data_IF_134034930926
#
_entry.id   IF_134034930926
#
_cell.length_a   1.000
_cell.length_b   1.000
_cell.length_c   1.000
_cell.angle_alpha   90.00
_cell.angle_beta   90.00
_cell.angle_gamma   90.00
#
_symmetry.space_group_name_H-M   'P 1'
#
loop_
_entity.id
_entity.type
_entity.pdbx_description
1 polymer ?
#
# COMPACT_ATOMS: atom_id res chain seq x y z
N UNK A 1 -38.36 -7.26 6.80
CA UNK A 1 -39.25 -7.75 7.65
C UNK A 1 -39.77 -7.16 8.10
N UNK A 2 -41.76 -7.25 7.36
CA UNK A 2 -42.34 -6.55 7.65
C UNK A 2 -43.66 -7.00 9.26
N UNK A 3 -42.97 -6.23 10.49
CA UNK A 3 -43.47 -6.96 12.00
C UNK A 3 -44.90 -6.63 12.49
N UNK A 4 -45.54 -7.69 11.43
CA UNK A 4 -47.15 -7.39 11.62
C UNK A 4 -47.57 -8.14 13.03
N UNK A 5 -48.62 -7.19 14.05
CA UNK A 5 -49.29 -8.00 14.71
C UNK A 5 -50.29 -9.17 14.07
N UNK A 6 -51.02 -10.12 14.29
CA UNK A 6 -52.10 -11.15 13.91
C UNK A 6 -53.34 -10.45 13.95
N UNK A 7 -53.42 -9.04 14.17
CA UNK A 7 -54.79 -8.06 14.07
C UNK A 7 -54.33 -6.72 13.05
N UNK A 8 -52.98 -7.48 12.22
CA UNK A 8 -52.71 -6.28 11.10
C UNK A 8 -51.29 -4.37 11.67
N UNK A 9 -51.63 -4.45 13.17
CA UNK A 9 -51.31 -3.56 13.51
C UNK A 9 -49.51 -3.66 13.46
N UNK A 10 -48.86 -2.81 12.96
CA UNK A 10 -47.50 -2.42 13.04
C UNK A 10 -46.93 -1.97 13.76
N UNK A 11 -45.32 -3.11 14.12
CA UNK A 11 -45.10 -3.10 15.63
C UNK A 11 -43.98 -2.07 15.31
N UNK A 12 -43.93 -1.11 14.20
CA UNK A 12 -43.21 -0.38 14.19
C UNK A 12 -42.71 0.95 15.33
N UNK A 13 -43.98 0.65 16.25
CA UNK A 13 -43.70 2.01 17.47
C UNK A 13 -43.02 1.44 18.77
N UNK A 14 -42.63 0.09 18.74
CA UNK A 14 -42.15 -0.71 19.35
C UNK A 14 -40.34 -0.59 19.47
N UNK A 15 -40.00 -0.40 20.71
CA UNK A 15 -38.54 -0.30 20.60
C UNK A 15 -37.65 -1.67 19.98
N UNK A 16 -38.07 -3.13 20.77
CA UNK A 16 -37.67 -4.40 20.23
C UNK A 16 -37.54 -4.30 18.61
N UNK A 17 -39.12 -4.42 17.85
CA UNK A 17 -39.09 -4.09 16.54
C UNK A 17 -38.98 -3.30 15.79
N UNK A 18 -38.12 -1.85 16.25
CA UNK A 18 -37.33 -0.77 15.27
C UNK A 18 -35.74 -1.30 15.35
N UNK A 19 -35.43 -2.00 16.49
CA UNK A 19 -33.72 -2.25 16.70
C UNK A 19 -34.00 -3.51 15.37
N UNK A 20 -34.62 -4.61 15.39
CA UNK A 20 -34.71 -5.98 14.37
C UNK A 20 -34.84 -5.20 13.00
N UNK A 21 -35.99 -4.23 12.67
CA UNK A 21 -36.13 -3.54 11.60
C UNK A 21 -34.75 -2.94 11.15
N UNK A 22 -34.09 -2.42 11.84
CA UNK A 22 -32.59 -1.56 12.25
C UNK A 22 -31.69 -3.15 11.86
N UNK A 23 -31.69 -3.58 12.10
CA UNK A 23 -30.47 -5.01 12.15
C UNK A 23 -31.12 -5.94 10.95
N UNK A 24 -31.93 -5.99 10.36
CA UNK A 24 -32.66 -6.58 8.96
C UNK A 24 -32.15 -5.34 7.94
N UNK A 25 -31.32 -4.30 8.04
CA UNK A 25 -31.00 -3.30 7.10
C UNK A 25 -29.52 -3.57 7.03
N UNK A 26 -28.64 -3.65 7.61
CA UNK A 26 -27.27 -3.96 8.00
C UNK A 26 -26.43 -4.55 7.26
N UNK A 27 -26.74 -5.45 6.49
CA UNK A 27 -26.55 -6.11 5.11
C UNK A 27 -26.40 -4.94 4.26
N UNK A 28 -27.30 -4.14 4.10
CA UNK A 28 -28.02 -3.07 2.62
C UNK A 28 -26.69 -2.04 3.41
N UNK A 29 -26.93 -1.98 4.64
CA UNK A 29 -25.87 -0.46 4.97
C UNK A 29 -24.24 -0.81 4.80
N UNK A 30 -23.99 -1.82 5.47
CA UNK A 30 -22.48 -2.64 5.08
C UNK A 30 -22.07 -2.26 3.23
N UNK A 31 -22.74 -3.30 2.36
CA UNK A 31 -22.85 -3.18 1.34
C UNK A 31 -22.41 -1.41 0.90
N UNK A 32 -23.68 -0.69 1.27
CA UNK A 32 -23.59 0.69 0.54
C UNK A 32 -22.36 1.47 1.25
N UNK A 33 -21.61 1.21 2.47
CA UNK A 33 -20.75 1.42 3.15
C UNK A 33 -19.40 1.40 2.61
N UNK A 34 -19.18 -0.31 2.41
CA UNK A 34 -18.32 -0.87 1.41
C UNK A 34 -17.71 -0.12 0.11
N UNK A 35 -19.23 0.27 -0.50
CA UNK A 35 -18.91 0.55 -1.56
C UNK A 35 -18.77 2.33 -1.85
N UNK A 36 -19.14 2.94 -0.78
CA UNK A 36 -18.81 4.50 -0.80
C UNK A 36 -17.26 4.02 -0.43
N UNK A 37 -16.64 3.46 0.46
CA UNK A 37 -15.07 3.21 0.71
C UNK A 37 -14.39 3.16 -0.41
N UNK A 38 -15.51 2.46 -1.30
CA UNK A 38 -14.34 1.61 -2.44
C UNK A 38 -14.22 2.85 -3.73
N UNK A 39 -15.31 3.76 -3.91
CA UNK A 39 -15.39 4.44 -5.02
C UNK A 39 -14.48 5.70 -4.52
N UNK A 40 -14.51 6.07 -2.91
CA UNK A 40 -13.44 7.06 -2.83
C UNK A 40 -11.68 6.05 -2.94
N UNK A 41 -11.90 5.12 -2.99
CA UNK A 41 -10.44 4.32 -3.21
C UNK A 41 -10.15 4.57 -4.83
N UNK A 42 -11.17 4.51 -5.69
CA UNK A 42 -10.65 4.69 -7.22
C UNK A 42 -10.29 5.77 -7.23
N UNK A 43 -11.19 6.71 -6.98
CA UNK A 43 -10.72 8.20 -7.07
C UNK A 43 -9.51 8.48 -7.04
N UNK A 44 -8.90 8.15 -5.61
CA UNK A 44 -7.72 8.58 -5.14
C UNK A 44 -6.71 7.91 -6.21
N UNK A 45 -6.88 6.50 -6.49
CA UNK A 45 -6.17 6.01 -7.42
C UNK A 45 -5.94 6.47 -8.73
N UNK A 46 -6.94 6.95 -8.97
CA UNK A 46 -6.93 7.78 -10.50
C UNK A 46 -5.86 9.36 -10.49
N UNK A 47 -6.51 9.77 -9.14
CA UNK A 47 -5.73 11.11 -9.29
C UNK A 47 -4.26 10.69 -8.59
N UNK A 48 -3.91 9.64 -7.91
CA UNK A 48 -2.04 9.44 -7.52
C UNK A 48 -2.01 8.95 -9.05
N UNK A 49 -2.45 8.53 -10.34
CA UNK A 49 -2.03 7.50 -11.30
C UNK A 49 -1.88 9.28 -12.26
N UNK A 50 -2.42 9.86 -12.51
CA UNK A 50 -2.66 11.32 -13.22
C UNK A 50 -1.51 11.84 -12.57
N UNK A 51 -1.48 12.29 -11.16
CA UNK A 51 -0.14 13.08 -10.91
C UNK A 51 0.86 12.91 -10.90
N UNK A 52 1.10 11.06 -10.45
CA UNK A 52 2.50 10.70 -11.48
C UNK A 52 2.58 10.91 -12.40
N UNK A 53 2.14 10.95 -13.76
CA UNK A 53 2.06 11.30 -14.79
C UNK A 53 2.85 12.10 -15.73
N UNK A 54 1.97 13.62 -14.91
CA UNK A 54 1.84 15.13 -15.01
C UNK A 54 3.41 14.95 -14.67
N UNK A 55 3.70 14.81 -13.44
CA UNK A 55 5.24 15.18 -13.05
C UNK A 55 5.73 14.79 -13.99
N UNK A 56 5.65 13.43 -14.67
CA UNK A 56 6.85 13.22 -15.93
C UNK A 56 6.81 13.87 -16.89
N UNK A 57 5.99 13.90 -17.82
CA UNK A 57 5.44 14.92 -18.87
C UNK A 57 5.55 16.09 -18.70
N UNK A 58 6.08 16.79 -17.56
CA UNK A 58 5.79 18.40 -17.25
C UNK A 58 7.31 19.00 -17.30
N UNK A 59 7.94 17.69 -16.77
CA UNK A 59 9.40 18.26 -16.39
C UNK A 59 10.26 18.81 -17.29
N UNK A 60 10.04 18.30 -18.65
CA UNK A 60 10.82 19.67 -19.90
C UNK A 60 10.44 20.65 -19.72
N UNK A 61 9.27 20.99 -19.40
CA UNK A 61 8.56 22.34 -19.64
C UNK A 61 8.85 23.20 -17.89
N UNK A 62 9.00 22.50 -17.04
CA UNK A 62 9.67 22.81 -15.92
C UNK A 62 11.13 23.20 -15.74
N UNK A 63 12.13 22.97 -16.65
CA UNK A 63 13.73 23.02 -16.95
C UNK A 63 13.87 23.93 -17.03
N UNK A 64 12.78 24.33 -18.68
CA UNK A 64 12.95 25.85 -19.24
C UNK A 64 12.54 26.86 -18.72
N UNK A 65 11.58 27.02 -17.44
CA UNK A 65 11.27 28.07 -16.54
C UNK A 65 12.40 28.70 -15.51
N UNK A 66 13.47 27.35 -15.10
CA UNK A 66 14.48 27.73 -13.99
C UNK A 66 15.23 28.92 -14.89
N UNK A 67 15.60 29.66 -14.02
CA UNK A 67 16.90 30.96 -14.23
C UNK A 67 17.79 30.79 -13.48
N UNK A 68 19.16 30.56 -14.00
CA UNK A 68 20.19 29.91 -12.75
C UNK A 68 20.63 31.49 -12.57
N UNK A 69 20.04 32.59 -11.62
CA UNK A 69 20.43 34.11 -11.47
C UNK A 69 19.82 34.61 -10.52
N UNK A 70 19.93 35.33 -9.32
CA UNK A 70 19.60 35.81 -8.41
C UNK A 70 19.08 36.68 -7.69
N UNK A 71 18.17 37.45 -8.93
CA UNK A 71 16.84 37.83 -9.64
C UNK A 71 15.68 37.22 -9.71
N UNK A 72 16.07 35.98 -10.26
CA UNK A 72 15.12 35.09 -10.21
C UNK A 72 14.75 34.01 -9.20
N UNK A 73 15.52 33.80 -7.96
CA UNK A 73 15.54 32.89 -6.63
C UNK A 73 14.27 33.33 -6.20
N UNK A 74 13.15 33.84 -6.14
CA UNK A 74 11.54 34.15 -5.75
C UNK A 74 11.11 33.42 -6.49
N UNK A 75 11.40 33.35 -7.62
CA UNK A 75 10.71 32.70 -8.97
C UNK A 75 11.16 31.32 -9.18
N UNK A 76 12.24 31.10 -9.10
CA UNK A 76 12.59 29.48 -9.24
C UNK A 76 11.85 28.80 -7.70
N UNK A 77 12.16 29.22 -6.33
CA UNK A 77 11.55 28.90 -5.10
C UNK A 77 10.30 28.48 -5.67
N UNK A 78 9.67 29.31 -6.19
CA UNK A 78 7.71 29.27 -6.45
C UNK A 78 7.20 28.05 -7.38
N UNK A 79 8.35 27.63 -8.29
CA UNK A 79 8.03 27.33 -9.19
C UNK A 79 8.54 26.02 -8.30
N UNK A 80 10.00 25.74 -8.14
CA UNK A 80 10.09 24.27 -7.44
C UNK A 80 8.87 23.55 -6.27
N UNK A 81 8.45 24.91 -5.37
CA UNK A 81 6.93 24.40 -4.78
C UNK A 81 6.11 24.01 -5.29
N UNK A 82 5.54 24.74 -5.94
CA UNK A 82 4.26 24.75 -6.87
C UNK A 82 4.36 23.17 -8.27
N UNK A 83 5.45 22.35 -7.99
CA UNK A 83 5.85 21.43 -9.01
C UNK A 83 4.78 20.24 -8.65
N UNK A 84 4.70 19.89 -7.59
CA UNK A 84 4.32 18.77 -6.54
C UNK A 84 3.13 18.98 -5.86
N UNK A 85 2.50 20.03 -5.67
CA UNK A 85 1.38 20.97 -4.43
C UNK A 85 0.60 19.97 -4.33
N UNK A 86 -0.23 19.36 -5.58
CA UNK A 86 -0.82 18.70 -5.82
C UNK A 86 -0.76 17.45 -5.49
N UNK A 87 0.13 16.61 -5.87
CA UNK A 87 0.17 15.38 -5.08
C UNK A 87 0.46 15.37 -3.69
N UNK A 88 1.20 16.24 -2.61
CA UNK A 88 0.98 17.07 -1.30
C UNK A 88 -0.22 16.77 -1.07
N UNK A 89 -1.33 17.67 -1.72
CA UNK A 89 -2.55 18.03 -1.31
C UNK A 89 -3.02 16.39 -1.35
N UNK A 90 -3.06 15.91 -2.42
CA UNK A 90 -3.73 14.60 -2.21
C UNK A 90 -3.31 13.17 -1.57
N UNK A 91 -1.77 13.54 -1.20
CA UNK A 91 -1.41 12.58 0.03
C UNK A 91 -2.16 12.78 1.17
N UNK A 92 -2.35 14.00 1.63
CA UNK A 92 -2.87 14.73 2.91
C UNK A 92 -4.45 14.35 2.81
N UNK A 93 -5.01 14.46 1.73
CA UNK A 93 -6.49 14.20 1.73
C UNK A 93 -6.53 12.81 1.73
N UNK A 94 -5.77 12.07 1.42
CA UNK A 94 -6.11 10.48 1.38
C UNK A 94 -5.51 9.94 3.12
N UNK A 95 -4.69 10.59 3.35
CA UNK A 95 -4.55 10.98 5.21
C UNK A 95 -5.58 11.57 5.94
N UNK A 96 -5.87 12.43 5.83
CA UNK A 96 -7.57 12.64 6.29
C UNK A 96 -8.57 11.49 6.24
N UNK A 97 -8.39 10.95 4.81
CA UNK A 97 -9.70 10.40 4.80
C UNK A 97 -9.75 8.59 5.80
N UNK A 98 -8.42 8.26 5.78
CA UNK A 98 -7.62 7.58 6.59
C UNK A 98 -8.46 6.78 7.58
N UNK A 99 -8.67 8.32 8.45
CA UNK A 99 -9.67 7.85 9.85
C UNK A 99 -10.61 7.11 9.66
N UNK A 100 -11.56 7.38 8.62
CA UNK A 100 -12.68 7.06 8.49
C UNK A 100 -12.49 5.44 8.12
N UNK A 101 -11.72 4.93 7.29
CA UNK A 101 -11.55 3.65 6.88
C UNK A 101 -11.28 2.34 8.07
N UNK A 102 -10.66 3.48 8.61
CA UNK A 102 -10.18 2.78 10.36
C UNK A 102 -11.53 2.06 11.08
N UNK A 103 -12.20 3.37 11.10
CA UNK A 103 -13.16 3.44 12.36
C UNK A 103 -14.23 2.70 11.54
N UNK A 104 -14.64 2.22 10.35
CA UNK A 104 -15.32 1.80 9.66
C UNK A 104 -14.61 0.14 10.04
N UNK A 105 -13.70 -0.12 10.01
CA UNK A 105 -13.04 -1.65 10.00
C UNK A 105 -13.25 -1.99 11.31
N UNK A 106 -12.78 -1.18 12.12
CA UNK A 106 -12.42 -1.37 13.72
C UNK A 106 -14.51 -1.75 14.45
N UNK A 107 -15.00 -1.17 13.19
CA UNK A 107 -16.74 -1.34 13.88
C UNK A 107 -17.17 -2.34 13.09
N UNK A 108 -17.12 -2.78 11.91
CA UNK A 108 -16.99 -4.14 11.61
C UNK A 108 -16.60 -5.28 12.52
N UNK A 109 -15.13 -5.04 13.42
CA UNK A 109 -14.69 -6.14 14.01
C UNK A 109 -15.09 -6.05 15.29
N UNK A 110 -15.86 -5.28 15.60
CA UNK A 110 -16.74 -5.22 16.71
C UNK A 110 -17.59 -6.40 17.07
N UNK A 111 -18.86 -5.12 15.60
CA UNK A 111 -20.12 -6.04 15.34
C UNK A 111 -19.82 -7.73 15.19
N UNK A 112 -18.98 -8.34 14.34
CA UNK A 112 -18.08 -9.85 14.71
C UNK A 112 -18.25 -10.00 16.32
N UNK A 113 -17.77 -9.33 16.98
CA UNK A 113 -17.27 -9.97 18.20
C UNK A 113 -18.72 -9.99 19.49
N UNK A 114 -19.44 -8.79 19.08
CA UNK A 114 -20.65 -8.79 20.02
C UNK A 114 -22.26 -9.13 19.06
N UNK A 115 -22.16 -9.25 17.89
CA UNK A 115 -23.11 -9.49 17.37
C UNK A 115 -22.88 -10.64 16.30
N UNK A 116 -22.47 -11.74 16.35
CA UNK A 116 -22.09 -12.44 15.20
C UNK A 116 -22.73 -12.85 14.21
N UNK A 117 -24.27 -12.88 14.64
CA UNK A 117 -25.47 -13.10 13.95
C UNK A 117 -26.26 -12.26 13.46
N UNK A 118 -25.90 -11.03 13.18
CA UNK A 118 -26.27 -10.26 12.74
C UNK A 118 -25.24 -10.64 10.92
N UNK A 119 -24.05 -10.74 11.12
CA UNK A 119 -23.02 -10.36 9.84
C UNK A 119 -22.73 -11.94 9.62
N UNK A 120 -23.67 -12.68 10.20
CA UNK A 120 -23.78 -13.98 9.15
C UNK A 120 -25.10 -13.85 8.15
N UNK A 121 -25.87 -13.19 8.12
CA UNK A 121 -26.66 -13.04 7.40
C UNK A 121 -25.79 -12.25 5.99
N UNK A 122 -24.31 -11.73 6.20
CA UNK A 122 -23.36 -11.53 5.03
C UNK A 122 -23.18 -12.40 4.31
N UNK A 123 -22.10 -13.34 5.40
CA UNK A 123 -21.54 -14.44 5.31
C UNK A 123 -20.91 -15.56 6.23
N UNK A 124 -20.39 -16.26 6.00
CA UNK A 124 -20.35 -17.48 6.78
C UNK A 124 -18.91 -17.37 7.60
N UNK A 125 -18.02 -16.46 6.81
CA UNK A 125 -17.10 -16.38 7.66
C UNK A 125 -16.58 -14.63 7.88
N UNK A 126 -15.74 -14.79 8.68
CA UNK A 126 -15.19 -13.33 9.31
C UNK A 126 -14.68 -12.66 8.17
N UNK A 127 -15.75 -11.13 7.99
CA UNK A 127 -14.95 -10.29 7.51
C UNK A 127 -14.03 -9.86 7.49
N UNK A 128 -12.64 -9.18 6.68
CA UNK A 128 -11.54 -8.64 7.29
C UNK A 128 -11.31 -7.47 5.83
N UNK A 129 -12.11 -6.44 6.36
CA UNK A 129 -11.71 -5.15 5.22
C UNK A 129 -10.62 -4.84 5.12
N UNK A 130 -9.79 -4.42 4.35
CA UNK A 130 -8.46 -4.07 4.52
C UNK A 130 -8.28 -2.62 3.84
N UNK A 131 -9.30 -1.58 3.79
CA UNK A 131 -9.42 -0.75 2.70
C UNK A 131 -8.20 0.42 3.80
N UNK A 132 -8.18 0.43 4.99
CA UNK A 132 -6.65 1.22 5.16
C UNK A 132 -5.19 0.97 4.88
N UNK A 133 -5.31 -0.38 4.77
CA UNK A 133 -4.16 -0.26 4.00
C UNK A 133 -3.72 -0.03 2.76
N UNK A 134 -4.90 -0.47 1.77
CA UNK A 134 -4.84 0.10 0.55
C UNK A 134 -4.66 1.86 0.06
N UNK A 135 -5.32 2.37 1.51
CA UNK A 135 -5.11 3.73 1.48
C UNK A 135 -3.48 4.40 1.77
N UNK A 136 -2.75 3.33 2.47
CA UNK A 136 -1.56 3.23 3.04
C UNK A 136 -1.04 2.82 1.24
N UNK A 137 -1.21 2.42 0.93
CA UNK A 137 -0.28 1.88 -0.21
C UNK A 137 -0.61 3.07 -1.05
N UNK A 138 -1.93 3.44 -1.31
CA UNK A 138 -2.11 4.84 -2.10
C UNK A 138 -1.68 6.12 -1.66
N UNK A 139 -1.16 6.57 -0.60
CA UNK A 139 -0.51 7.24 0.10
C UNK A 139 1.27 7.54 -0.13
N UNK A 140 1.76 5.93 0.19
CA UNK A 140 3.01 5.65 -0.24
C UNK A 140 3.29 5.90 -1.89
N UNK A 141 2.38 5.13 -2.68
CA UNK A 141 2.59 5.84 -4.04
C UNK A 141 2.68 6.95 -4.78
N UNK A 142 1.97 8.27 -4.04
CA UNK A 142 1.83 9.99 -4.10
C UNK A 142 2.95 10.09 -3.47
N UNK A 143 4.15 9.53 -2.00
CA UNK A 143 5.08 10.34 -2.00
C UNK A 143 6.18 9.65 -2.20
N UNK A 144 6.13 7.83 -2.67
CA UNK A 144 7.38 7.78 -3.74
C UNK A 144 7.52 8.50 -4.98
N UNK A 145 6.20 9.28 -5.55
CA UNK A 145 6.19 9.72 -6.83
C UNK A 145 7.24 11.31 -6.27
N UNK A 146 6.48 11.71 -5.39
CA UNK A 146 6.90 12.98 -4.96
C UNK A 146 8.70 12.88 -4.81
N UNK A 147 8.67 12.18 -4.06
CA UNK A 147 10.09 11.86 -3.67
C UNK A 147 10.84 11.32 -5.07
N UNK A 148 11.06 10.77 -5.64
CA UNK A 148 11.42 10.46 -7.45
C UNK A 148 11.71 11.68 -7.97
N UNK A 149 10.53 13.05 -8.09
CA UNK A 149 10.64 13.81 -8.41
C UNK A 149 11.47 14.89 -7.82
N UNK A 150 11.30 14.93 -6.40
CA UNK A 150 12.68 15.79 -5.68
C UNK A 150 14.19 15.44 -5.69
N UNK A 151 14.24 14.32 -6.17
CA UNK A 151 15.33 13.59 -6.62
C UNK A 151 15.68 14.38 -8.09
N UNK A 152 15.29 13.76 -9.24
CA UNK A 152 15.43 14.63 -10.20
C UNK A 152 15.79 16.06 -10.31
N UNK A 153 14.41 16.78 -9.76
CA UNK A 153 14.57 18.28 -9.69
C UNK A 153 15.79 18.50 -8.81
N UNK A 154 16.56 18.23 -7.72
CA UNK A 154 17.30 17.97 -7.38
C UNK A 154 19.23 17.51 -7.81
N UNK A 155 18.86 16.74 -8.76
CA UNK A 155 20.16 16.64 -9.60
C UNK A 155 20.02 17.23 -10.89
N UNK A 156 19.12 17.59 -11.70
CA UNK A 156 19.01 18.71 -12.47
C UNK A 156 19.31 20.11 -12.00
N UNK A 157 19.46 20.47 -10.70
CA UNK A 157 19.73 22.02 -10.08
C UNK A 157 21.22 22.31 -9.80
N UNK A 158 21.19 20.78 -9.24
CA UNK A 158 22.82 20.82 -8.68
C UNK A 158 23.78 21.18 -9.65
N UNK A 159 22.97 20.37 -10.69
CA UNK A 159 24.08 20.79 -12.12
C UNK A 159 24.06 21.78 -13.28
N UNK A 160 23.14 22.80 -12.49
CA UNK A 160 23.13 24.34 -13.04
C UNK A 160 24.66 24.89 -12.80
N UNK A 161 24.97 26.12 -13.48
CA UNK A 161 26.01 26.93 -13.13
C UNK A 161 25.44 28.36 -12.84
N UNK A 162 24.95 28.54 -11.52
CA UNK A 162 24.25 29.68 -11.05
C UNK A 162 25.62 30.81 -10.38
N UNK A 163 26.06 31.76 -10.50
CA UNK A 163 27.13 32.47 -9.64
C UNK A 163 26.44 32.76 -8.13
N UNK A 164 25.19 32.70 -8.07
CA UNK A 164 24.91 33.15 -6.61
C UNK A 164 24.44 31.95 -5.62
N UNK A 165 24.81 30.82 -6.72
CA UNK A 165 24.60 28.81 -5.32
C UNK A 165 23.50 29.22 -5.05
N UNK A 166 22.08 29.76 -5.42
CA UNK A 166 21.17 29.81 -4.78
C UNK A 166 20.45 28.76 -5.75
N UNK A 167 20.36 28.02 -6.38
CA UNK A 167 19.46 27.41 -7.16
C UNK A 167 20.32 25.80 -7.04
N UNK A 168 21.22 25.63 -6.94
CA UNK A 168 22.48 24.51 -6.55
C UNK A 168 21.78 24.24 -4.63
N UNK A 169 21.49 25.10 -3.90
CA UNK A 169 21.42 25.25 -2.42
C UNK A 169 19.74 24.70 -2.35
N UNK A 170 19.02 25.35 -3.22
CA UNK A 170 17.39 24.37 -3.04
C UNK A 170 17.67 22.95 -4.00
N UNK A 171 18.47 22.57 -4.67
CA UNK A 171 18.61 21.45 -4.80
C UNK A 171 19.22 20.49 -4.01
N UNK A 172 20.29 21.04 -3.18
CA UNK A 172 20.05 20.29 -1.98
C UNK A 172 19.51 19.87 -0.89
N UNK A 173 18.55 21.09 -0.66
CA UNK A 173 17.30 20.74 0.29
C UNK A 173 16.50 20.28 0.03
N UNK A 174 15.91 19.91 -1.65
CA UNK A 174 15.53 18.88 -1.60
C UNK A 174 15.97 17.65 -1.38
N UNK A 175 16.86 17.44 -1.86
CA UNK A 175 17.80 16.32 -1.67
C UNK A 175 17.46 15.95 -0.41
N UNK A 176 17.98 16.52 1.05
CA UNK A 176 17.67 16.33 2.21
C UNK A 176 16.72 16.25 2.78
N UNK A 177 15.93 16.44 1.98
CA UNK A 177 14.21 16.27 2.16
C UNK A 177 13.78 14.78 1.45
N UNK A 178 14.09 14.92 0.57
CA UNK A 178 13.87 13.35 0.05
C UNK A 178 14.34 12.23 0.39
N UNK A 179 15.34 12.43 1.11
CA UNK A 179 16.12 11.19 2.30
C UNK A 179 15.22 11.07 3.15
N UNK A 180 15.01 12.38 4.02
CA UNK A 180 14.20 11.99 5.13
C UNK A 180 12.93 11.47 5.05
N UNK A 181 12.11 11.79 3.88
CA UNK A 181 11.10 10.80 3.39
C UNK A 181 11.65 9.16 3.58
N UNK A 182 12.27 9.20 2.48
CA UNK A 182 12.50 7.88 2.27
C UNK A 182 13.11 6.93 3.59
N UNK A 183 13.44 7.53 4.49
CA UNK A 183 13.85 7.02 5.93
C UNK A 183 12.08 7.03 6.80
N UNK A 184 11.34 7.64 6.79
CA UNK A 184 9.89 7.85 6.81
C UNK A 184 9.26 6.80 6.35
N UNK A 185 9.29 6.47 5.61
CA UNK A 185 9.00 5.46 3.94
C UNK A 185 9.38 4.32 4.55
N UNK A 186 10.03 3.82 4.41
CA UNK A 186 10.74 2.40 4.65
C UNK A 186 10.21 1.93 6.37
N UNK A 187 10.38 3.25 7.37
CA UNK A 187 9.41 2.86 8.80
C UNK A 187 7.89 2.17 8.65
N UNK A 188 7.58 3.08 8.00
CA UNK A 188 6.17 2.83 7.36
C UNK A 188 5.07 1.95 6.79
N UNK A 189 6.27 1.48 5.82
CA UNK A 189 6.32 0.25 4.86
C UNK A 189 6.30 -1.06 6.16
N UNK A 190 7.35 -0.86 7.11
CA UNK A 190 7.75 -1.94 7.82
C UNK A 190 6.24 -1.97 8.65
N UNK A 191 5.95 -1.47 9.36
CA UNK A 191 4.98 -1.49 10.09
C UNK A 191 3.37 -1.48 9.26
N UNK A 192 2.91 -1.22 7.55
CA UNK A 192 2.21 -1.78 7.05
C UNK A 192 2.44 -3.01 6.63
N UNK A 193 3.32 -3.84 6.36
CA UNK A 193 4.15 -5.07 6.24
C UNK A 193 3.27 -5.67 7.06
N UNK A 194 3.88 -5.65 8.25
CA UNK A 194 3.34 -6.63 9.61
C UNK A 194 1.53 -6.90 10.12
N UNK A 195 1.00 -5.60 9.69
CA UNK A 195 -0.56 -5.07 9.23
C UNK A 195 -0.97 -6.23 8.15
N UNK A 196 -0.37 -6.14 7.11
CA UNK A 196 -1.00 -6.84 5.86
C UNK A 196 -0.54 -8.25 6.11
N UNK A 197 0.67 -8.72 6.73
CA UNK A 197 0.81 -10.64 6.79
C UNK A 197 -0.57 -10.52 8.02
N UNK A 198 -1.06 -9.89 8.84
CA UNK A 198 -2.15 -10.21 10.19
C UNK A 198 -3.21 -10.52 9.36
N UNK A 199 -3.57 -9.84 8.50
CA UNK A 199 -4.99 -9.31 7.49
C UNK A 199 -4.91 -10.39 6.33
N UNK A 200 -3.94 -11.28 6.11
CA UNK A 200 -3.17 -12.80 5.13
C UNK A 200 -3.52 -11.76 4.09
N UNK A 201 -3.07 -10.84 3.41
CA UNK A 201 -2.76 -10.10 2.33
C UNK A 201 -1.47 -10.02 1.56
N UNK A 202 -1.45 -10.75 0.41
CA UNK A 202 -0.25 -11.28 0.55
C UNK A 202 0.37 -10.68 -0.97
N UNK A 203 -0.71 -9.83 -1.81
CA UNK A 203 -0.84 -8.97 -2.68
C UNK A 203 -0.34 -7.80 -2.10
N UNK A 204 -0.99 -7.45 -1.22
CA UNK A 204 -1.08 -6.25 -0.32
C UNK A 204 0.60 -6.36 0.69
N UNK A 205 0.92 -6.78 1.13
CA UNK A 205 2.47 -7.32 1.46
C UNK A 205 3.21 -7.08 0.19
N UNK A 206 3.40 -7.94 -0.62
CA UNK A 206 3.92 -7.80 -1.73
C UNK A 206 4.45 -6.45 -2.13
N UNK A 207 3.15 -5.69 -2.26
CA UNK A 207 3.78 -4.39 -3.14
C UNK A 207 4.35 -3.25 -2.35
N UNK A 208 4.11 -3.21 -0.98
CA UNK A 208 4.68 -2.70 0.04
C UNK A 208 5.96 -2.92 0.44
N UNK A 209 6.14 -4.01 0.32
CA UNK A 209 7.67 -4.51 0.07
C UNK A 209 8.17 -3.99 -0.97
N UNK A 210 8.16 -4.16 -1.76
CA UNK A 210 8.44 -3.55 -3.46
C UNK A 210 8.34 -1.74 -2.59
N UNK A 211 7.72 -1.23 -2.41
CA UNK A 211 7.51 -0.38 -1.97
C UNK A 211 8.78 0.59 -0.84
N UNK A 212 8.35 -0.54 -0.05
CA UNK A 212 10.24 -0.56 1.01
C UNK A 212 11.57 -0.33 0.13
N UNK A 213 11.86 -1.20 -1.22
CA UNK A 213 12.49 -1.58 -2.12
C UNK A 213 13.46 -0.07 -2.59
N UNK A 214 12.08 0.62 -3.53
CA UNK A 214 12.05 1.28 -4.01
C UNK A 214 12.81 2.53 -3.49
N UNK A 215 12.27 2.68 -1.94
CA UNK A 215 12.75 3.51 -1.06
C UNK A 215 14.13 3.55 -0.58
N UNK A 216 14.81 2.49 -0.70
CA UNK A 216 16.06 2.53 -0.34
C UNK A 216 16.46 2.90 -1.56
N UNK A 217 16.49 2.17 -2.53
CA UNK A 217 17.01 2.32 -3.58
C UNK A 217 17.35 3.74 -3.90
N UNK A 218 16.15 4.85 -3.61
CA UNK A 218 16.18 6.25 -3.67
C UNK A 218 17.02 6.73 -2.59
N UNK A 219 16.72 6.39 -1.10
CA UNK A 219 17.76 7.00 -0.45
C UNK A 219 18.93 6.41 -0.86
N UNK A 220 19.61 5.67 -1.41
CA UNK A 220 21.23 5.12 -1.69
C UNK A 220 21.87 6.35 -2.95
N UNK A 221 20.49 6.45 -3.72
CA UNK A 221 20.84 7.12 -4.84
C UNK A 221 21.05 8.67 -4.34
N UNK A 222 19.78 9.51 -3.17
CA UNK A 222 19.76 10.39 -2.73
C UNK A 222 21.18 10.50 -1.77
N UNK A 223 22.02 9.81 -1.57
CA UNK A 223 23.27 9.64 -0.30
C UNK A 223 24.34 9.72 -1.22
N UNK A 224 24.44 9.21 -2.77
CA UNK A 224 25.49 8.95 -3.41
C UNK A 224 25.02 10.23 -4.33
N UNK A 225 24.56 11.00 -4.78
CA UNK A 225 24.23 12.32 -4.67
C UNK A 225 24.77 13.78 -4.19
N UNK A 226 25.24 13.39 -2.61
CA UNK A 226 25.43 13.98 -1.31
C UNK A 226 26.60 14.09 -1.28
N UNK A 227 27.80 12.95 -1.91
CA UNK A 227 28.89 13.02 -0.70
C UNK A 227 29.67 14.02 -1.06
N UNK A 228 30.01 14.43 -0.05
CA UNK A 228 30.87 15.72 0.66
C UNK A 228 29.77 17.05 1.25
N UNK A 229 28.50 16.80 1.44
CA UNK A 229 28.04 17.74 2.01
C UNK A 229 27.66 16.71 3.82
N UNK A 230 28.43 17.36 4.43
CA UNK A 230 28.65 17.43 5.88
C UNK A 230 27.24 17.08 6.79
N UNK A 231 26.04 17.97 6.22
CA UNK A 231 24.88 17.99 6.42
C UNK A 231 24.18 16.78 6.79
N UNK A 232 24.46 15.53 5.78
CA UNK A 232 23.63 14.52 5.90
C UNK A 232 24.08 13.58 6.65
N UNK A 233 25.28 13.22 6.92
CA UNK A 233 25.98 12.34 8.25
C UNK A 233 25.28 12.80 9.35
N UNK A 234 25.20 13.89 10.19
CA UNK A 234 24.85 14.21 11.08
C UNK A 234 23.10 14.13 11.22
N UNK A 235 22.69 13.91 10.05
CA UNK A 235 20.69 14.04 10.34
C UNK A 235 19.93 13.25 9.67
N UNK A 236 20.53 11.57 9.67
CA UNK A 236 20.01 10.60 9.25
C UNK A 236 20.00 9.50 10.50
N UNK A 237 19.40 8.86 10.65
CA UNK A 237 19.03 7.76 12.34
C UNK A 237 19.97 6.52 11.97
N UNK A 238 20.62 6.37 13.17
CA UNK A 238 21.22 5.12 12.89
C UNK A 238 20.29 3.74 12.98
N UNK A 239 19.61 3.52 12.51
CA UNK A 239 18.72 2.22 12.04
C UNK A 239 18.82 1.97 11.27
N UNK A 240 20.32 0.56 11.16
CA UNK A 240 19.79 -0.17 9.52
C UNK A 240 18.47 -0.45 9.12
N UNK A 241 18.25 -0.31 7.78
CA UNK A 241 16.80 -0.57 7.35
C UNK A 241 17.20 -2.27 6.93
N UNK A 242 15.75 -2.64 7.33
CA UNK A 242 15.88 -4.23 6.70
C UNK A 242 16.46 -4.04 5.00
N UNK A 243 17.39 -5.13 4.55
CA UNK A 243 18.79 -4.99 3.44
C UNK A 243 17.39 -5.19 2.31
N UNK A 244 17.61 -4.25 1.02
CA UNK A 244 16.45 -4.19 0.11
C UNK A 244 16.47 -5.64 -0.22
N UNK A 245 18.00 -6.77 -0.43
CA UNK A 245 17.80 -8.06 -0.76
C UNK A 245 16.93 -9.00 -0.26
N UNK A 246 17.00 -8.95 1.24
CA UNK A 246 16.13 -9.69 1.67
C UNK A 246 14.51 -9.54 1.54
N UNK A 247 14.47 -8.03 1.63
CA UNK A 247 12.63 -8.03 1.10
C UNK A 247 12.35 -8.64 0.03
N UNK A 248 13.40 -8.00 -0.96
CA UNK A 248 13.23 -8.88 -2.90
C UNK A 248 13.06 -10.36 -2.70
N UNK A 249 13.69 -10.94 -1.65
CA UNK A 249 13.70 -12.67 -1.69
C UNK A 249 12.24 -13.10 -1.14
N UNK A 250 11.68 -12.15 0.24
CA UNK A 250 10.79 -12.44 0.82
C UNK A 250 9.50 -12.34 -0.16
N UNK A 251 9.81 -11.55 -1.51
CA UNK A 251 8.84 -10.96 -2.21
C UNK A 251 8.82 -11.83 -3.22
N UNK A 252 9.80 -12.42 -3.76
CA UNK A 252 9.75 -14.03 -5.00
C UNK A 252 9.42 -15.22 -4.16
N UNK A 253 9.27 -15.50 -2.89
CA UNK A 253 8.88 -16.91 -2.38
C UNK A 253 7.28 -16.66 -2.12
N UNK A 254 6.66 -15.03 -2.01
CA UNK A 254 5.50 -14.99 -1.64
C UNK A 254 4.57 -15.03 -3.14
N UNK A 255 5.51 -14.35 -4.25
CA UNK A 255 4.96 -14.32 -5.50
C UNK A 255 4.77 -15.77 -5.84
N UNK A 256 5.73 -17.02 -5.43
CA UNK A 256 5.51 -18.19 -5.70
C UNK A 256 4.33 -18.78 -5.15
N UNK A 257 4.06 -18.77 -3.97
CA UNK A 257 3.06 -19.18 -2.66
C UNK A 257 1.79 -18.99 -3.45
N UNK A 258 1.37 -17.77 -4.28
CA UNK A 258 0.08 -16.70 -4.46
C UNK A 258 0.37 -16.56 -5.84
N UNK A 259 -0.06 -17.15 -7.23
CA UNK A 259 0.34 -16.90 -8.10
C UNK A 259 -0.59 -16.14 -8.49
N UNK A 260 -1.92 -16.64 -8.22
CA UNK A 260 -3.41 -15.90 -8.39
C UNK A 260 -3.28 -14.52 -8.33
N UNK A 261 -2.60 -14.00 -7.28
CA UNK A 261 -2.77 -12.37 -6.40
C UNK A 261 -1.46 -12.29 -6.62
N UNK A 262 0.14 -12.47 -5.61
CA UNK A 262 0.90 -11.54 -5.52
C UNK A 262 1.67 -11.69 -6.64
N UNK A 263 1.85 -13.10 -7.45
CA UNK A 263 1.97 -13.69 -8.61
C UNK A 263 2.05 -12.86 -9.82
N UNK A 264 1.18 -11.84 -9.91
CA UNK A 264 1.06 -10.71 -10.48
C UNK A 264 2.43 -9.67 -10.78
N UNK A 265 3.07 -9.75 -9.56
CA UNK A 265 3.77 -8.57 -8.94
C UNK A 265 5.61 -9.57 -9.67
N UNK A 266 5.44 -10.98 -9.85
CA UNK A 266 6.88 -11.50 -10.63
C UNK A 266 7.41 -10.59 -11.54
N UNK A 267 7.34 -10.45 -12.54
CA UNK A 267 7.62 -9.33 -13.70
C UNK A 267 8.18 -8.36 -13.18
N UNK A 268 7.44 -7.69 -11.93
CA UNK A 268 8.30 -6.16 -11.48
C UNK A 268 9.36 -6.66 -10.28
N UNK A 269 9.27 -7.63 -9.48
CA UNK A 269 10.21 -8.11 -8.71
C UNK A 269 11.46 -8.46 -9.70
N UNK A 270 11.25 -9.04 -10.88
CA UNK A 270 12.36 -9.57 -11.96
C UNK A 270 13.19 -8.01 -11.89
N UNK A 271 12.31 -6.94 -12.32
CA UNK A 271 12.88 -5.50 -12.67
C UNK A 271 13.90 -5.12 -11.82
N UNK A 272 13.06 -5.33 -10.46
CA UNK A 272 13.66 -4.56 -9.02
C UNK A 272 15.69 -5.97 -8.51
N UNK A 273 15.08 -7.19 -9.11
CA UNK A 273 16.35 -7.74 -9.08
C UNK A 273 17.41 -7.13 -9.81
N UNK A 274 16.83 -7.08 -11.51
CA UNK A 274 17.58 -6.83 -12.21
C UNK A 274 18.11 -5.42 -12.08
N UNK A 275 17.74 -4.46 -11.38
CA UNK A 275 18.05 -2.96 -11.26
C UNK A 275 19.23 -3.00 -10.10
N UNK A 276 18.69 -3.62 -8.63
CA UNK A 276 19.62 -3.93 -7.83
C UNK A 276 20.85 -4.64 -8.33
N UNK A 277 21.18 -5.75 -8.83
CA UNK A 277 22.27 -5.89 -9.88
C UNK A 277 22.99 -5.57 -10.54
N UNK A 278 22.26 -4.20 -11.40
CA UNK A 278 23.28 -3.32 -12.04
C UNK A 278 23.84 -2.02 -11.23
N UNK A 279 23.49 -2.34 -9.80
CA UNK A 279 24.54 -0.90 -9.04
C UNK A 279 25.32 -1.53 -8.87
N UNK A 280 26.83 -1.01 -9.16
CA UNK A 280 28.10 -0.88 -9.05
C UNK A 280 28.11 0.87 -8.86
N UNK A 281 29.12 1.44 -7.80
CA UNK A 281 29.02 2.49 -7.43
C UNK A 281 30.78 3.01 -8.00
N UNK A 282 31.27 3.05 -8.94
CA UNK A 282 32.44 3.58 -9.54
C UNK A 282 32.56 5.33 -9.04
N UNK A 283 33.64 6.15 -8.73
CA UNK A 283 33.76 6.67 -7.90
C UNK A 283 33.54 7.96 -8.98
N UNK A 284 33.85 8.09 -10.33
CA UNK A 284 33.96 9.32 -10.89
C UNK A 284 33.21 9.99 -11.68
N UNK A 285 31.58 9.34 -11.91
CA UNK A 285 30.88 10.10 -12.84
C UNK A 285 29.45 9.92 -12.16
N UNK A 286 29.00 10.42 -10.98
CA UNK A 286 27.99 9.99 -9.43
C UNK A 286 27.15 10.52 -10.38
N UNK A 287 27.01 12.00 -10.58
CA UNK A 287 25.79 12.63 -11.36
C UNK A 287 24.89 12.12 -12.46
N UNK A 288 25.85 12.12 -13.69
CA UNK A 288 24.88 11.58 -14.95
C UNK A 288 24.54 9.87 -14.27
N UNK A 289 25.01 9.03 -13.69
CA UNK A 289 24.54 8.04 -13.34
C UNK A 289 23.89 8.15 -12.44
N UNK A 290 23.45 8.82 -11.30
CA UNK A 290 22.30 8.83 -10.52
C UNK A 290 20.89 9.50 -11.38
N UNK A 291 21.39 10.21 -11.99
CA UNK A 291 20.31 10.92 -12.85
C UNK A 291 19.70 9.53 -13.84
N UNK A 292 20.64 8.60 -14.53
CA UNK A 292 20.34 7.58 -15.19
C UNK A 292 19.29 6.85 -14.85
N UNK A 293 19.59 5.72 -13.07
CA UNK A 293 19.50 5.59 -12.32
C UNK A 293 17.98 5.88 -11.95
N UNK A 294 17.71 7.40 -11.72
CA UNK A 294 16.17 7.72 -11.08
C UNK A 294 15.13 7.64 -12.37
N UNK A 295 16.10 7.67 -13.88
CA UNK A 295 15.11 7.61 -14.73
C UNK A 295 14.50 5.35 -15.27
N UNK A 296 15.58 4.69 -15.16
CA UNK A 296 15.19 3.21 -14.90
C UNK A 296 14.78 2.77 -13.54
N UNK A 297 14.51 3.51 -12.45
CA UNK A 297 14.01 2.98 -11.59
C UNK A 297 12.36 2.31 -11.68
N UNK A 298 12.03 1.35 -11.35
CA UNK A 298 10.96 0.40 -12.09
C UNK A 298 9.94 1.12 -10.47
N UNK A 299 8.78 1.52 -10.51
CA UNK A 299 7.62 1.39 -9.99
C UNK A 299 7.32 0.40 -9.22
N UNK A 300 6.92 0.41 -8.20
CA UNK A 300 6.38 -0.12 -7.34
C UNK A 300 4.95 -0.88 -7.53
N UNK A 301 4.22 -0.65 -8.42
CA UNK A 301 3.36 -1.29 -8.59
C UNK A 301 2.43 -1.81 -10.28
N UNK A 302 1.88 -3.13 -10.08
CA UNK A 302 1.44 -3.41 -10.99
C UNK A 302 0.09 -3.17 -11.92
N UNK A 303 -0.14 -3.09 -13.43
CA UNK A 303 -1.36 -3.06 -14.05
C UNK A 303 -2.38 -3.19 -13.11
N UNK A 304 -2.35 -4.63 -12.87
CA UNK A 304 -3.56 -5.41 -11.75
C UNK A 304 -3.82 -4.33 -10.63
N UNK A 305 -3.32 -4.35 -10.28
CA UNK A 305 -3.23 -3.66 -8.44
C UNK A 305 -4.08 -2.91 -8.84
N UNK A 306 -3.93 -1.45 -10.05
CA UNK A 306 -4.48 -0.36 -10.44
C UNK A 306 -5.96 -1.06 -11.33
N UNK A 307 -6.37 -2.10 -12.12
CA UNK A 307 -7.37 -2.05 -12.49
C UNK A 307 -7.99 -2.70 -11.40
N UNK A 308 -7.59 -3.20 -10.13
CA UNK A 308 -8.67 -3.62 -9.03
C UNK A 308 -8.92 -2.60 -8.36
N UNK A 309 -8.07 -1.39 -7.99
CA UNK A 309 -8.77 0.03 -7.08
C UNK A 309 -9.63 0.58 -8.18
N UNK A 310 -9.58 0.44 -9.58
CA UNK A 310 -10.56 0.90 -10.61
C UNK A 310 -12.00 0.35 -10.42
N UNK A 311 -12.14 -0.57 -10.21
CA UNK A 311 -13.09 -1.82 -10.72
C UNK A 311 -13.40 -1.27 -9.14
N UNK A 312 -13.47 -1.15 -8.03
CA UNK A 312 -14.27 -0.92 -7.08
C UNK A 312 -15.06 0.65 -6.91
N UNK A 313 -14.40 1.52 -7.84
CA UNK A 313 -15.05 3.08 -8.72
C UNK A 313 -16.55 2.26 -9.62
N UNK A 314 -15.98 1.28 -10.43
CA UNK A 314 -17.27 0.69 -11.39
C UNK A 314 -18.63 0.19 -10.80
N UNK A 315 -18.41 -0.79 -9.39
CA UNK A 315 -19.00 -1.56 -9.15
C UNK A 315 -20.69 -0.90 -9.02
N UNK A 316 -21.69 -2.05 -9.56
CA UNK A 316 -23.08 -0.96 -9.42
C UNK A 316 -23.60 -1.71 -8.62
N UNK A 317 -23.88 -0.79 -7.75
CA UNK A 317 -24.61 -0.90 -6.42
C UNK A 317 -24.92 -2.19 -5.75
N UNK A 318 -24.06 -2.62 -4.92
CA UNK A 318 -24.60 -3.66 -3.55
C UNK A 318 -23.66 -5.07 -3.81
N UNK A 319 -23.41 -5.27 -4.86
CA UNK A 319 -22.82 -6.83 -4.80
C UNK A 319 -21.31 -7.19 -4.43
N UNK A 320 -21.30 -7.42 -2.81
CA UNK A 320 -20.12 -7.57 -2.59
C UNK A 320 -19.71 -8.80 -2.07
N UNK A 321 -18.64 -9.44 -2.38
CA UNK A 321 -18.55 -10.86 -2.27
C UNK A 321 -17.52 -10.98 -0.93
N UNK A 322 -17.23 -11.51 -0.36
CA UNK A 322 -16.14 -12.43 0.80
C UNK A 322 -15.72 -13.49 0.29
N UNK A 323 -13.77 -13.53 0.78
CA UNK A 323 -12.98 -14.50 0.45
C UNK A 323 -13.09 -15.43 1.42
N UNK A 324 -13.16 -17.25 1.33
CA UNK A 324 -13.49 -17.17 2.26
C UNK A 324 -12.18 -17.64 3.21
N UNK A 325 -10.75 -17.56 2.40
CA UNK A 325 -9.36 -17.89 3.56
C UNK A 325 -8.86 -16.70 4.43
N UNK A 326 -9.89 -15.19 3.71
CA UNK A 326 -9.10 -14.08 4.70
C UNK A 326 -10.69 -13.14 5.07
N UNK A 327 -11.34 -13.59 4.63
CA UNK A 327 -12.95 -12.68 5.01
C UNK A 327 -12.42 -11.34 4.12
N UNK A 328 -11.61 -11.47 3.44
CA UNK A 328 -11.89 -9.72 2.24
C UNK A 328 -12.69 -9.65 1.38
N UNK A 329 -13.51 -8.35 1.58
CA UNK A 329 -14.47 -7.65 1.09
C UNK A 329 -13.92 -7.55 -0.54
N UNK A 330 -14.48 -8.22 -1.42
CA UNK A 330 -14.57 -7.95 -2.92
C UNK A 330 -15.76 -7.71 -4.00
N UNK A 331 -15.38 -7.07 -4.67
CA UNK A 331 -16.52 -6.37 -5.69
C UNK A 331 -16.89 -7.84 -6.60
N UNK A 332 -18.14 -8.36 -6.69
CA UNK A 332 -18.44 -10.01 -6.98
C UNK A 332 -18.39 -9.86 -8.71
N UNK A 333 -18.03 -8.40 -9.16
CA UNK A 333 -17.69 -8.35 -10.83
C UNK A 333 -15.95 -8.88 -10.83
N UNK A 334 -15.12 -8.78 -9.84
CA UNK A 334 -13.65 -9.63 -10.01
C UNK A 334 -14.08 -11.32 -10.03
N UNK A 335 -13.01 -11.96 -10.47
CA UNK A 335 -12.86 -13.55 -10.68
C UNK A 335 -12.38 -13.72 -9.39
N UNK A 336 -12.73 -13.50 -8.50
CA UNK A 336 -12.02 -13.79 -7.19
C UNK A 336 -11.49 -12.16 -6.48
N UNK A 337 -10.86 -12.71 -5.30
CA UNK A 337 -10.41 -12.20 -3.88
C UNK A 337 -8.72 -12.08 -4.54
N UNK A 338 -9.16 -10.13 -4.81
CA UNK A 338 -7.82 -9.42 -5.67
C UNK A 338 -6.72 -9.92 -4.25
N UNK A 339 -6.81 -9.73 -2.82
CA UNK A 339 -5.73 -9.83 -2.20
C UNK A 339 -5.11 -11.72 -2.14
N UNK A 340 -5.89 -12.48 -1.32
CA UNK A 340 -5.68 -13.87 -1.50
C UNK A 340 -5.84 -14.94 -2.15
N UNK A 341 -6.86 -14.52 -3.68
CA UNK A 341 -7.85 -15.14 -4.54
C UNK A 341 -7.28 -16.94 -3.85
N UNK A 342 -8.80 -17.85 -3.90
CA UNK A 342 -8.80 -19.32 -4.15
C UNK A 342 -7.21 -20.29 -3.75
N UNK A 343 -6.73 -20.65 -3.18
CA UNK A 343 -5.95 -21.49 -3.49
C UNK A 343 -7.03 -22.51 -4.36
N UNK A 344 -6.50 -22.70 -5.62
CA UNK A 344 -6.30 -24.32 -6.31
C UNK A 344 -5.45 -25.00 -5.59
N UNK A 345 -5.77 -26.26 -5.01
CA UNK A 345 -5.21 -26.75 -4.48
C UNK A 345 -3.92 -26.81 -5.47
N UNK A 346 -2.56 -26.56 -5.02
CA UNK A 346 -1.22 -26.66 -5.58
C UNK A 346 -0.28 -27.40 -4.62
N UNK A 347 -0.25 -29.02 -5.06
CA UNK A 347 -0.17 -30.06 -4.94
C UNK A 347 0.33 -29.93 -3.36
N UNK A 348 -0.57 -31.06 -2.93
CA UNK A 348 -0.41 -31.97 -1.71
C UNK A 348 0.73 -32.12 -1.71
N UNK A 349 1.33 -31.46 -0.28
CA UNK A 349 2.63 -31.89 0.29
C UNK A 349 2.25 -33.38 0.81
N UNK A 350 2.13 -34.15 0.31
CA UNK A 350 1.97 -35.69 0.38
C UNK A 350 2.87 -36.23 1.65
N UNK A 351 4.34 -35.43 1.57
CA UNK A 351 5.22 -35.44 2.54
C UNK A 351 5.33 -35.19 3.64
N UNK A 352 4.56 -33.93 3.99
CA UNK A 352 4.50 -33.58 5.45
C UNK A 352 3.62 -33.90 5.92
N UNK A 353 2.50 -34.53 5.15
CA UNK A 353 0.92 -34.97 6.05
C UNK A 353 1.66 -36.44 6.17
N UNK A 354 2.22 -37.26 5.67
CA UNK A 354 2.72 -38.58 6.07
C UNK A 354 3.62 -38.33 7.23
N UNK A 355 4.28 -37.28 7.41
CA UNK A 355 4.75 -36.87 8.61
C UNK A 355 4.29 -36.76 9.70
N UNK A 356 3.30 -35.50 9.80
CA UNK A 356 2.37 -35.33 10.54
C UNK A 356 1.34 -36.10 11.20
N UNK A 357 1.18 -37.96 10.33
CA UNK A 357 0.31 -38.64 10.61
C UNK A 357 1.07 -40.03 10.99
N UNK A 358 2.23 -39.75 11.34
CA UNK A 358 3.17 -40.80 12.05
C UNK A 358 3.19 -40.43 13.78
N UNK A 359 2.94 -39.30 13.86
CA UNK A 359 2.41 -38.71 15.22
C UNK A 359 1.53 -38.46 16.03
N UNK A 360 0.26 -38.78 15.63
CA UNK A 360 -1.06 -37.98 15.90
C UNK A 360 -1.67 -39.42 17.00
N UNK A 361 -1.44 -38.29 18.44
CA UNK A 361 -2.02 -38.39 19.82
C UNK A 361 -2.38 -39.67 20.29
N UNK A 362 -1.79 -40.89 20.06
CA UNK A 362 -2.20 -41.92 20.72
C UNK A 362 -1.73 -41.80 22.69
N UNK A 363 -0.82 -41.50 22.92
CA UNK A 363 -0.16 -40.85 23.87
C UNK A 363 -0.56 -40.58 24.96
N UNK A 364 -1.37 -39.18 24.17
CA UNK A 364 -1.79 -38.00 24.71
C UNK A 364 -3.44 -38.66 24.89
N UNK A 365 -4.18 -39.30 24.06
CA UNK A 365 -5.43 -39.50 24.57
C UNK A 365 -5.65 -40.84 25.42
N UNK A 366 -4.27 -41.52 25.48
CA UNK A 366 -4.39 -42.61 27.05
C UNK A 366 -3.56 -42.04 27.94
N UNK A 367 -3.15 -40.94 28.11
CA UNK A 367 -2.62 -40.17 29.49
C UNK A 367 -4.34 -39.40 29.90
N UNK A 368 -4.65 -38.96 29.01
CA UNK A 368 -6.21 -38.27 29.15
C UNK A 368 -7.67 -39.14 29.91
N UNK A 369 -7.31 -40.41 29.33
CA UNK A 369 -8.20 -41.61 29.71
C UNK A 369 -7.91 -42.22 30.81
N UNK A 370 -6.29 -42.07 31.10
CA UNK A 370 -5.66 -42.96 32.49
C UNK A 370 -6.16 -41.57 33.87
N UNK A 371 -6.49 -40.49 33.19
CA UNK A 371 -6.72 -39.27 34.59
C UNK A 371 -8.23 -39.24 34.65
N UNK A 372 -9.37 -39.97 33.81
CA UNK A 372 -10.34 -39.95 33.98
C UNK A 372 -11.13 -41.18 35.24
N UNK A 373 -9.95 -42.01 35.33
CA UNK A 373 -10.49 -43.53 36.24
C UNK A 373 -9.75 -42.95 37.46
N UNK A 374 -9.74 -41.97 38.15
CA UNK A 374 -9.80 -41.29 39.57
C UNK A 374 -11.04 -41.32 40.02
#
# INVERSE_FOLDING_TARGET
MDFRCVCGTHFSGFRRYSILKQMSQAPSVFARLLFKLGKTLSTFSRRVHYHEKELGESFHAFREQIRPNPLAANQNKALVASRAQQLLRLSDSIDDFKPTAIAFEQSIRWMQTTLPTTLLSITEHNICPVFSLRLTILQRRARNAWTLDCLRVSSYLVGLEDPSLEVQRMGELLRIRASKECWKGIAECNTAVEKAITAKTPAIEVELRLQQVQLSHLLDIALALGRGSAQLDTLLPTMTPEPASESVQKTVHICRRFPDTAGKFGGLVSKFVKFASEQRYDKDDTLQRCTSQLASLPQSCTYETRKTELTWGECVGGSVAVCELGGHPYSSEMSGCPECRRIKEVERVEEEARKAGECLFEERFLQAMKGLAK
#
